data_IF_851559009449
#
_entry.id   IF_851559009449
#
_cell.length_a   1.000
_cell.length_b   1.000
_cell.length_c   1.000
_cell.angle_alpha   90.00
_cell.angle_beta   90.00
_cell.angle_gamma   90.00
#
_symmetry.space_group_name_H-M   'P 1'
#
loop_
_entity.id
_entity.type
_entity.pdbx_description
1 polymer ?
#
# COMPACT_ATOMS: atom_id res chain seq x y z
N UNK A 1 -13.71 -11.83 -7.70
CA UNK A 1 -13.69 -11.07 -6.75
C UNK A 1 -12.74 -9.57 -6.85
N UNK A 2 -13.64 -8.62 -6.79
CA UNK A 2 -12.68 -7.28 -6.65
C UNK A 2 -11.38 -7.92 -6.36
N UNK A 3 -10.40 -6.86 -6.58
CA UNK A 3 -8.67 -6.98 -6.37
C UNK A 3 -8.82 -6.64 -4.95
N UNK A 4 -9.55 -5.44 -4.86
CA UNK A 4 -9.78 -4.96 -3.29
C UNK A 4 -10.32 -5.72 -1.92
N UNK A 5 -11.03 -6.98 -2.52
CA UNK A 5 -11.48 -7.74 -1.82
C UNK A 5 -10.70 -9.11 -1.39
N UNK A 6 -9.72 -9.67 -2.56
CA UNK A 6 -8.84 -10.59 -2.21
C UNK A 6 -7.93 -10.02 -1.16
N UNK A 7 -6.91 -8.90 -1.68
CA UNK A 7 -6.29 -8.21 -0.61
C UNK A 7 -6.67 -7.78 0.63
N UNK A 8 -7.73 -7.89 1.14
CA UNK A 8 -8.61 -7.75 2.81
C UNK A 8 -8.37 -9.01 2.70
N UNK A 9 -9.25 -10.07 2.40
CA UNK A 9 -8.70 -11.22 2.90
C UNK A 9 -7.25 -12.17 3.06
N UNK A 10 -6.34 -11.57 2.30
CA UNK A 10 -4.95 -11.75 2.73
C UNK A 10 -4.24 -11.29 3.66
N UNK A 11 -4.47 -9.84 3.94
CA UNK A 11 -3.98 -9.21 4.88
C UNK A 11 -4.87 -9.67 5.99
N UNK A 12 -6.22 -10.27 6.71
CA UNK A 12 -6.54 -10.80 7.18
C UNK A 12 -6.29 -12.12 7.56
N UNK A 13 -5.36 -13.21 6.83
CA UNK A 13 -5.21 -13.89 6.96
C UNK A 13 -4.23 -14.31 7.52
N UNK A 14 -3.26 -13.30 7.46
CA UNK A 14 -1.84 -13.21 8.52
C UNK A 14 -2.44 -12.88 9.91
N UNK A 15 -3.14 -11.96 10.15
CA UNK A 15 -3.21 -11.34 11.67
C UNK A 15 -3.48 -12.31 12.74
N UNK A 16 -4.14 -13.66 12.54
CA UNK A 16 -3.49 -14.95 13.23
C UNK A 16 -2.67 -14.98 13.36
N UNK A 17 -1.65 -15.74 12.51
CA UNK A 17 -0.47 -16.15 12.54
C UNK A 17 0.72 -15.45 13.35
N UNK A 18 0.81 -13.75 13.19
CA UNK A 18 1.88 -13.30 13.25
C UNK A 18 1.58 -12.99 14.89
N UNK A 19 0.06 -12.64 15.00
CA UNK A 19 -0.22 -12.50 16.44
C UNK A 19 0.02 -13.72 17.41
N UNK A 20 -0.27 -15.04 17.02
CA UNK A 20 0.13 -16.12 17.71
C UNK A 20 1.92 -16.19 18.21
N UNK A 21 2.21 -15.45 16.79
CA UNK A 21 4.28 -16.13 17.01
C UNK A 21 4.45 -14.76 17.39
N UNK A 22 3.85 -13.24 17.72
CA UNK A 22 4.90 -12.15 17.76
C UNK A 22 4.80 -11.88 19.64
N UNK A 23 5.50 -11.11 19.87
CA UNK A 23 5.21 -10.92 21.36
C UNK A 23 3.87 -10.91 21.80
N UNK A 24 3.88 -11.37 23.12
CA UNK A 24 2.41 -11.32 23.67
C UNK A 24 1.77 -9.95 24.48
N UNK A 25 2.37 -8.66 24.49
CA UNK A 25 2.02 -7.84 24.85
C UNK A 25 2.36 -6.94 23.57
N UNK A 26 2.03 -7.07 22.42
CA UNK A 26 2.09 -6.58 21.01
C UNK A 26 1.49 -7.01 20.20
N UNK A 27 0.08 -6.81 19.60
CA UNK A 27 -0.84 -7.45 18.30
C UNK A 27 -0.48 -6.74 17.28
N UNK A 28 -0.20 -7.08 16.49
CA UNK A 28 -0.62 -7.21 14.63
C UNK A 28 -2.53 -6.34 14.73
N UNK A 29 -1.91 -5.07 14.31
CA UNK A 29 -2.77 -4.43 13.75
C UNK A 29 -2.77 -3.96 12.44
N UNK A 30 -3.88 -3.79 11.77
CA UNK A 30 -4.33 -3.37 10.57
C UNK A 30 -4.99 -1.97 10.48
N UNK A 31 -4.90 -1.21 8.99
CA UNK A 31 -5.26 0.18 9.17
C UNK A 31 -4.21 1.26 10.18
N UNK A 32 -3.13 0.68 10.87
CA UNK A 32 -2.44 1.40 11.28
C UNK A 32 -1.40 2.23 10.38
N UNK A 33 -1.28 3.27 10.92
CA UNK A 33 0.09 3.86 9.97
C UNK A 33 0.97 3.65 10.70
N UNK A 34 2.74 3.48 10.63
CA UNK A 34 3.65 3.88 10.51
C UNK A 34 4.17 5.69 10.70
N UNK A 35 4.29 6.10 11.74
CA UNK A 35 5.21 7.35 11.78
C UNK A 35 6.57 6.83 12.13
N UNK A 36 7.33 7.29 11.05
CA UNK A 36 9.00 7.09 10.74
C UNK A 36 9.92 8.49 11.25
N UNK A 37 9.11 9.50 10.88
CA UNK A 37 9.52 10.71 11.00
C UNK A 37 8.15 11.85 10.99
N UNK A 38 8.58 13.00 11.81
CA UNK A 38 7.72 14.22 11.44
C UNK A 38 6.79 14.57 10.32
N UNK A 39 7.70 13.88 9.01
CA UNK A 39 7.29 14.38 7.95
C UNK A 39 7.48 13.03 7.16
N UNK A 40 7.35 11.73 8.04
CA UNK A 40 7.35 10.29 7.23
C UNK A 40 5.97 9.51 8.08
N UNK A 41 5.23 9.66 7.24
CA UNK A 41 4.07 8.22 7.43
C UNK A 41 3.66 7.41 6.71
N UNK A 42 3.82 6.27 6.79
CA UNK A 42 3.25 5.61 6.03
C UNK A 42 2.38 4.62 6.32
N UNK A 43 1.29 3.87 5.61
CA UNK A 43 0.27 3.42 6.38
C UNK A 43 0.22 1.81 5.27
N UNK A 44 1.30 0.89 6.27
CA UNK A 44 0.90 -0.70 6.00
C UNK A 44 -0.12 -1.49 6.04
N UNK A 45 -0.03 -2.17 5.19
CA UNK A 45 -1.31 -3.14 5.40
C UNK A 45 -1.63 -4.34 6.67
N UNK A 46 -0.45 -4.31 7.09
CA UNK A 46 -0.08 -4.95 8.62
C UNK A 46 0.90 -4.61 9.19
N UNK A 47 0.96 -4.30 10.62
CA UNK A 47 1.91 -3.99 11.29
C UNK A 47 1.90 -4.58 12.51
N UNK A 48 3.14 -4.71 13.26
CA UNK A 48 3.52 -4.99 14.27
C UNK A 48 4.19 -4.05 15.29
N UNK A 49 3.62 -3.04 15.78
CA UNK A 49 3.94 -2.14 16.71
C UNK A 49 5.34 -2.49 17.66
N UNK A 50 6.30 -1.38 18.06
CA UNK A 50 7.33 -1.00 19.28
C UNK A 50 6.27 -0.17 20.27
N UNK A 51 6.88 -0.34 21.65
CA UNK A 51 6.97 0.52 22.53
C UNK A 51 7.32 1.87 22.07
N UNK A 52 8.30 1.87 21.63
CA UNK A 52 8.81 3.08 20.75
C UNK A 52 9.50 3.12 19.83
N UNK A 53 9.07 4.06 18.56
CA UNK A 53 9.74 4.28 17.76
C UNK A 53 9.23 3.51 16.36
N UNK A 54 10.27 3.19 15.18
CA UNK A 54 9.49 2.99 14.36
C UNK A 54 8.98 1.32 14.09
N UNK A 55 8.37 0.82 13.76
CA UNK A 55 7.43 -0.77 14.16
C UNK A 55 8.68 -1.92 14.12
N UNK A 56 8.14 -2.62 14.78
CA UNK A 56 9.10 -4.32 14.58
C UNK A 56 8.41 -4.63 13.27
N UNK A 57 7.97 -4.80 13.07
CA UNK A 57 7.49 -5.51 11.37
C UNK A 57 6.39 -4.95 10.74
N UNK A 58 6.74 -4.58 9.42
CA UNK A 58 5.78 -3.74 8.26
C UNK A 58 5.38 -4.86 7.58
N UNK A 59 4.01 -4.80 7.00
CA UNK A 59 3.71 -5.94 5.88
C UNK A 59 3.02 -5.34 4.95
N UNK A 60 3.45 -5.27 3.44
CA UNK A 60 2.48 -4.88 2.77
C UNK A 60 1.87 -6.28 1.58
N UNK A 61 0.79 -6.14 1.76
CA UNK A 61 -0.27 -6.57 0.37
C UNK A 61 0.01 -6.34 -1.21
N UNK A 62 0.77 -6.45 -2.45
CA UNK A 62 0.95 -6.05 -3.18
C UNK A 62 -0.95 -5.78 -4.19
N UNK A 63 -0.84 -4.91 -4.60
CA UNK A 63 -2.21 -4.80 -5.83
C UNK A 63 -1.20 -3.94 -7.25
N UNK A 64 -1.62 -4.40 -7.95
CA UNK A 64 -1.11 -4.25 -9.38
C UNK A 64 -0.69 -2.82 -9.71
N UNK A 65 -1.11 -1.57 -8.99
CA UNK A 65 -0.81 -0.27 -8.44
C UNK A 65 0.05 -0.39 -7.72
N UNK A 66 -0.07 -0.72 -7.02
CA UNK A 66 1.31 -0.71 -5.24
C UNK A 66 2.39 -1.70 -5.28
N UNK A 67 2.14 -2.62 -6.16
CA UNK A 67 3.70 -3.30 -6.43
C UNK A 67 5.10 -3.23 -6.46
N UNK A 68 5.23 -2.35 -7.68
CA UNK A 68 6.40 -1.50 -7.83
C UNK A 68 6.57 -0.69 -6.36
N UNK A 69 5.81 0.15 -6.36
CA UNK A 69 5.91 1.04 -5.26
C UNK A 69 6.18 0.40 -3.92
N UNK A 70 5.66 -0.72 -3.08
CA UNK A 70 6.09 -1.64 -2.58
C UNK A 70 7.47 -2.28 -2.36
N UNK A 71 7.72 -2.44 -3.65
CA UNK A 71 9.20 -3.40 -3.55
C UNK A 71 9.96 -2.53 -3.61
N UNK A 72 9.64 -1.27 -4.26
CA UNK A 72 10.56 -0.18 -4.59
C UNK A 72 10.82 1.00 -3.34
N UNK A 73 10.36 2.12 -3.57
CA UNK A 73 10.30 3.11 -2.70
C UNK A 73 9.67 3.18 -0.99
N UNK A 74 8.54 1.94 -0.83
CA UNK A 74 8.48 2.22 0.32
C UNK A 74 9.45 1.20 0.93
N UNK A 75 9.91 0.33 0.49
CA UNK A 75 10.94 -0.83 0.70
C UNK A 75 12.51 0.02 1.20
N UNK A 76 12.79 1.31 0.54
CA UNK A 76 13.78 2.36 0.51
C UNK A 76 13.59 2.99 1.88
N UNK A 77 12.06 3.33 2.45
CA UNK A 77 11.45 4.22 3.39
C UNK A 77 12.08 3.12 4.73
N UNK A 78 11.29 1.95 4.66
CA UNK A 78 10.83 1.83 5.86
C UNK A 78 12.57 1.08 6.03
N UNK A 79 13.88 0.50 5.13
CA UNK A 79 15.39 0.44 5.78
C UNK A 79 15.82 2.16 6.21
N UNK A 80 15.92 2.66 5.29
CA UNK A 80 15.99 4.18 5.75
C UNK A 80 15.62 4.97 7.28
N UNK A 81 14.53 4.39 7.80
CA UNK A 81 14.17 4.52 9.00
C UNK A 81 14.27 3.35 9.72
N UNK A 82 14.99 2.45 9.58
CA UNK A 82 15.21 1.41 10.55
C UNK A 82 14.78 0.35 10.86
N UNK A 83 13.35 0.23 9.79
CA UNK A 83 12.44 -0.90 10.33
C UNK A 83 13.52 -2.19 10.32
N UNK A 84 13.21 -2.95 11.38
CA UNK A 84 13.57 -4.11 11.67
C UNK A 84 13.36 -5.44 10.80
N UNK A 85 12.12 -5.74 10.37
CA UNK A 85 11.29 -5.92 9.70
C UNK A 85 10.21 -6.18 8.41
N UNK A 86 10.71 -5.86 7.27
CA UNK A 86 9.72 -5.68 5.84
C UNK A 86 9.06 -6.91 5.05
N UNK A 87 8.04 -6.89 5.57
CA UNK A 87 7.49 -8.26 4.08
C UNK A 87 6.59 -7.50 3.44
N UNK A 88 6.51 -8.49 1.81
CA UNK A 88 5.68 -8.11 0.81
C UNK A 88 4.96 -9.68 0.69
N UNK A 89 3.96 -9.27 0.53
CA UNK A 89 2.77 -10.27 0.30
C UNK A 89 2.71 -10.34 -1.80
N UNK A 90 3.32 -10.88 -2.62
CA UNK A 90 3.30 -10.55 -4.40
C UNK A 90 2.17 -11.12 -4.36
N UNK A 91 0.85 -10.66 -4.92
CA UNK A 91 0.24 -10.78 -5.56
C UNK A 91 0.22 -10.84 -6.96
N UNK A 92 1.40 -12.00 -7.56
CA UNK A 92 1.43 -12.17 -8.81
C UNK A 92 0.88 -13.53 -9.49
N UNK A 93 -0.07 -13.70 -9.69
CA UNK A 93 -1.08 -14.75 -10.09
C UNK A 93 -2.00 -15.60 -9.33
N UNK A 94 -2.23 -16.40 -9.08
CA UNK A 94 -3.76 -17.18 -8.54
C UNK A 94 -2.75 -17.63 -6.94
N UNK A 95 -1.38 -17.46 -7.08
CA UNK A 95 -0.33 -18.26 -5.62
C UNK A 95 0.42 -17.05 -5.16
N UNK A 96 -0.18 -16.77 -4.21
CA UNK A 96 0.80 -15.55 -3.21
C UNK A 96 2.00 -16.22 -2.94
N UNK A 97 3.11 -15.21 -2.70
CA UNK A 97 4.30 -15.52 -2.41
C UNK A 97 4.64 -14.65 -1.15
N UNK A 98 5.53 -15.05 -0.41
CA UNK A 98 6.07 -13.88 0.93
C UNK A 98 7.31 -13.53 0.46
N UNK A 99 7.98 -12.28 0.40
CA UNK A 99 9.03 -11.76 0.48
C UNK A 99 9.47 -11.60 1.64
N UNK A 100 11.30 -11.86 2.70
CA UNK A 100 10.88 -11.47 3.85
C UNK A 100 12.46 -10.43 3.93
N UNK A 101 12.39 -8.98 3.90
CA UNK A 101 13.36 -8.12 4.72
C UNK A 101 13.98 -8.23 5.52
N UNK A 102 15.21 -8.07 6.34
CA UNK A 102 15.40 -8.15 7.78
C UNK A 102 16.41 -7.28 7.08
N UNK A 103 16.42 -6.07 8.54
CA UNK A 103 17.95 -4.90 8.37
C UNK A 103 18.80 -5.88 8.96
N UNK A 104 19.98 -5.75 8.32
CA UNK A 104 21.32 -5.96 9.07
C UNK A 104 21.96 -4.64 9.27
N UNK A 105 22.83 -5.86 10.29
CA UNK A 105 23.54 -3.99 11.24
C UNK A 105 24.52 -3.41 10.31
N UNK A 106 24.23 -3.46 8.93
CA UNK A 106 24.65 -2.00 8.50
C UNK A 106 23.71 -1.32 7.95
N UNK A 107 22.65 -1.73 8.30
CA UNK A 107 21.43 -0.73 8.17
C UNK A 107 20.83 -0.85 6.87
N UNK A 108 21.05 -2.03 5.97
CA UNK A 108 20.71 -2.29 4.79
C UNK A 108 19.92 -3.17 4.66
N UNK A 109 18.52 -3.73 3.92
CA UNK A 109 17.71 -4.72 3.59
C UNK A 109 18.72 -6.14 3.09
N UNK A 110 18.52 -6.80 3.92
CA UNK A 110 19.10 -8.53 2.93
C UNK A 110 17.68 -9.25 2.47
N UNK A 111 17.50 -10.12 1.36
CA UNK A 111 16.60 -10.57 1.02
C UNK A 111 16.60 -12.27 1.92
N UNK A 112 16.51 -12.25 3.29
CA UNK A 112 16.19 -13.60 3.98
C UNK A 112 15.44 -14.56 3.49
N UNK A 113 14.23 -14.37 2.98
CA UNK A 113 13.57 -15.35 2.72
C UNK A 113 12.58 -14.67 1.32
N UNK A 114 12.39 -15.53 0.62
CA UNK A 114 11.28 -15.71 -0.52
C UNK A 114 10.57 -17.46 -0.80
N UNK A 115 9.47 -17.03 0.14
CA UNK A 115 8.50 -18.35 -0.03
C UNK A 115 7.57 -18.44 -0.85
N UNK A 116 7.82 -19.29 -1.71
CA UNK A 116 6.90 -19.73 -2.58
C UNK A 116 5.80 -20.49 -2.28
N UNK A 117 4.58 -20.74 -3.04
CA UNK A 117 3.56 -21.47 -2.69
C UNK A 117 3.60 -23.02 -2.16
N UNK A 118 2.65 -23.91 -1.74
CA UNK A 118 3.71 -25.14 -1.42
C UNK A 118 5.18 -25.09 -0.91
N UNK A 119 6.10 -24.33 -0.18
CA UNK A 119 6.99 -24.22 0.35
C UNK A 119 6.64 -23.41 1.84
N UNK A 120 7.53 -24.28 2.86
CA UNK A 120 7.53 -23.85 4.18
C UNK A 120 8.70 -22.69 3.99
N UNK A 121 9.41 -22.06 5.65
CA UNK A 121 10.57 -21.56 6.11
C UNK A 121 10.24 -20.84 7.17
N UNK A 122 10.93 -21.57 8.15
CA UNK A 122 11.49 -20.82 9.70
C UNK A 122 12.12 -19.52 10.05
N UNK A 123 11.42 -19.13 10.32
CA UNK A 123 12.10 -16.96 10.76
C UNK A 123 11.95 -17.21 11.94
N UNK A 124 13.49 -16.80 12.53
CA UNK A 124 13.62 -16.54 14.17
C UNK A 124 13.41 -15.16 13.94
N UNK A 125 13.17 -14.48 13.22
CA UNK A 125 12.89 -12.60 13.11
C UNK A 125 12.18 -11.91 12.27
N UNK A 126 11.74 -11.18 13.03
CA UNK A 126 11.84 -10.22 14.22
C UNK A 126 11.10 -11.46 15.49
N UNK A 127 10.14 -12.39 15.24
CA UNK A 127 10.36 -13.50 16.18
C UNK A 127 9.81 -15.08 15.41
N UNK A 128 10.04 -16.52 16.16
CA UNK A 128 9.96 -17.81 15.43
C UNK A 128 8.49 -17.41 14.94
N UNK A 129 8.93 -18.27 13.13
CA UNK A 129 7.22 -17.82 12.96
C UNK A 129 7.23 -19.47 11.74
N UNK A 130 7.05 -20.08 11.28
CA UNK A 130 6.55 -20.74 10.18
C UNK A 130 6.20 -20.01 9.39
N UNK A 131 6.83 -19.39 8.11
CA UNK A 131 5.66 -18.73 7.03
C UNK A 131 5.45 -20.12 5.79
N UNK A 132 4.30 -20.16 5.64
CA UNK A 132 4.06 -21.20 4.62
C UNK A 132 2.71 -20.75 3.74
N UNK A 133 2.88 -20.31 2.63
CA UNK A 133 1.81 -19.54 1.92
C UNK A 133 0.56 -19.92 1.87
N UNK A 134 0.54 -21.66 1.20
CA UNK A 134 -0.58 -22.20 1.09
C UNK A 134 -1.38 -22.72 2.37
N UNK A 135 -0.74 -23.01 3.59
CA UNK A 135 -1.37 -22.91 4.66
C UNK A 135 -1.80 -21.71 5.34
N UNK A 136 -1.77 -20.39 4.87
CA UNK A 136 -1.61 -19.43 5.55
C UNK A 136 -2.68 -18.85 4.62
N UNK A 137 -2.66 -18.81 3.46
CA UNK A 137 -3.77 -18.13 2.59
C UNK A 137 -4.73 -19.52 1.90
N UNK A 138 -4.44 -20.70 2.21
CA UNK A 138 -5.32 -21.91 1.72
C UNK A 138 -6.99 -21.41 1.96
N UNK A 139 -7.67 -20.75 2.16
CA UNK A 139 -9.04 -20.16 1.82
C UNK A 139 -9.30 -19.50 0.61
N UNK A 140 -8.33 -19.25 -0.25
CA UNK A 140 -8.27 -18.50 -1.30
C UNK A 140 -9.10 -19.38 -2.42
N UNK A 141 -10.28 -18.45 -2.65
CA UNK A 141 -11.27 -19.74 -3.55
C UNK A 141 -10.50 -19.98 -4.78
N UNK A 142 -10.37 -20.97 -5.22
CA UNK A 142 -9.75 -21.43 -6.64
C UNK A 142 -10.46 -20.94 -7.44
N UNK A 143 -10.17 -19.98 -8.55
CA UNK A 143 -10.90 -18.98 -9.19
C UNK A 143 -12.41 -19.65 -10.22
N UNK A 144 -13.53 -20.01 -10.09
CA UNK A 144 -14.45 -19.59 -10.79
C UNK A 144 -14.16 -19.01 -12.16
N UNK A 145 -15.10 -19.97 -12.86
CA UNK A 145 -14.64 -19.36 -14.10
C UNK A 145 -15.74 -18.15 -14.42
N UNK A 146 -15.00 -17.04 -15.11
CA UNK A 146 -16.02 -15.72 -14.76
C UNK A 146 -17.23 -15.94 -15.14
N UNK A 147 -18.31 -15.89 -14.23
CA UNK A 147 -19.55 -15.15 -14.24
C UNK A 147 -19.64 -13.87 -15.26
N UNK A 148 -20.80 -14.17 -16.61
CA UNK A 148 -20.94 -13.07 -17.09
C UNK A 148 -21.64 -12.21 -16.32
N UNK A 149 -21.15 -11.54 -15.49
CA UNK A 149 -21.52 -10.19 -15.19
C UNK A 149 -22.05 -8.91 -16.13
N UNK A 150 -23.59 -8.60 -16.20
CA UNK A 150 -23.64 -7.86 -17.49
C UNK A 150 -23.68 -6.72 -16.64
N UNK A 151 -22.45 -5.89 -16.56
CA UNK A 151 -22.32 -4.22 -15.94
C UNK A 151 -21.12 -4.11 -16.81
N UNK A 152 -21.72 -3.05 -18.11
CA UNK A 152 -20.66 -2.70 -19.05
C UNK A 152 -19.51 -1.51 -18.09
N UNK A 153 -18.25 -1.74 -17.56
CA UNK A 153 -17.56 -0.95 -17.06
C UNK A 153 -17.01 0.85 -17.74
N UNK A 154 -17.18 0.22 -19.24
CA UNK A 154 -17.20 1.77 -19.99
C UNK A 154 -17.70 2.20 -19.23
N UNK A 155 -19.08 2.39 -18.84
CA UNK A 155 -20.44 2.99 -18.80
C UNK A 155 -20.24 3.96 -17.65
N UNK A 156 -19.42 3.03 -16.56
CA UNK A 156 -19.16 3.70 -15.02
C UNK A 156 -17.61 4.32 -15.03
N UNK A 157 -16.74 4.61 -16.18
CA UNK A 157 -15.65 5.61 -16.30
C UNK A 157 -16.45 6.63 -17.15
N UNK A 158 -17.56 7.41 -16.43
CA UNK A 158 -18.32 8.46 -16.77
C UNK A 158 -17.70 9.87 -16.41
N UNK A 159 -16.90 10.39 -17.17
CA UNK A 159 -16.18 11.42 -15.68
C UNK A 159 -16.69 12.27 -15.71
N UNK A 160 -17.67 12.77 -15.64
CA UNK A 160 -18.22 14.36 -15.19
C UNK A 160 -18.68 14.10 -13.62
N UNK A 161 -18.79 15.10 -12.92
CA UNK A 161 -20.17 15.20 -11.75
C UNK A 161 -21.40 14.88 -12.21
N UNK A 162 -22.17 14.04 -11.99
CA UNK A 162 -24.06 14.31 -11.93
C UNK A 162 -23.78 16.03 -11.70
N UNK A 163 -24.76 16.54 -12.83
CA UNK A 163 -25.86 17.83 -12.81
C UNK A 163 -25.77 18.30 -11.60
N UNK A 164 -25.58 19.79 -11.34
CA UNK A 164 -25.44 20.05 -9.94
C UNK A 164 -26.92 19.94 -9.25
N UNK A 165 -28.13 19.59 -9.65
CA UNK A 165 -29.21 19.03 -9.23
C UNK A 165 -29.49 18.11 -9.41
N UNK A 166 -28.82 17.25 -9.67
CA UNK A 166 -28.57 15.51 -9.80
C UNK A 166 -27.90 15.15 -8.17
N UNK A 167 -28.12 13.89 -7.33
CA UNK A 167 -27.13 13.85 -6.93
C UNK A 167 -26.27 13.29 -6.89
N UNK A 168 -24.98 13.15 -6.25
CA UNK A 168 -24.01 12.20 -6.16
C UNK A 168 -23.89 11.01 -5.96
N UNK A 169 -24.22 9.68 -6.48
CA UNK A 169 -24.40 8.20 -6.22
C UNK A 169 -22.94 8.09 -6.06
N UNK A 170 -22.49 6.58 -5.16
CA UNK A 170 -21.26 6.07 -4.52
C UNK A 170 -20.44 6.24 -5.65
N UNK A 171 -20.71 5.67 -7.13
CA UNK A 171 -20.20 5.28 -7.99
C UNK A 171 -18.97 6.63 -8.27
N UNK A 172 -19.72 7.95 -8.26
CA UNK A 172 -19.47 8.90 -8.63
C UNK A 172 -18.57 9.92 -7.18
N UNK A 173 -19.07 9.21 -6.17
CA UNK A 173 -17.93 9.75 -4.80
C UNK A 173 -16.81 9.12 -5.19
N UNK A 174 -16.60 7.39 -5.16
CA UNK A 174 -15.47 7.01 -4.90
C UNK A 174 -14.40 7.28 -6.13
N UNK A 175 -14.57 7.94 -6.76
CA UNK A 175 -13.52 8.00 -8.35
C UNK A 175 -13.22 9.16 -8.50
N UNK A 176 -13.27 9.95 -7.64
CA UNK A 176 -12.45 11.67 -7.53
C UNK A 176 -11.40 11.56 -6.62
N UNK A 177 -10.66 12.42 -6.95
CA UNK A 177 -9.74 13.17 -5.90
C UNK A 177 -10.51 14.25 -5.03
N UNK A 178 -10.15 13.65 -3.63
CA UNK A 178 -9.80 12.96 -2.78
C UNK A 178 -10.32 11.73 -2.35
N UNK A 179 -12.06 11.57 -2.65
CA UNK A 179 -12.67 10.80 -1.81
C UNK A 179 -12.36 9.38 -2.58
N UNK A 180 -12.18 9.51 -3.84
CA UNK A 180 -11.26 8.11 -4.64
C UNK A 180 -10.07 7.35 -3.51
N UNK A 181 -9.14 7.86 -3.19
CA UNK A 181 -8.07 7.91 -2.96
C UNK A 181 -8.24 6.35 -1.53
N UNK A 182 -7.38 5.17 -2.27
CA UNK A 182 -7.76 3.74 -1.76
C UNK A 182 -6.87 4.27 -0.66
N UNK A 183 -5.54 4.76 -0.37
CA UNK A 183 -4.80 4.91 0.67
C UNK A 183 -4.05 5.89 0.31
N UNK A 184 -4.17 6.71 1.17
CA UNK A 184 -3.21 7.82 1.58
C UNK A 184 -1.39 7.91 2.50
N UNK A 185 -0.79 8.35 2.19
CA UNK A 185 1.12 8.52 2.71
C UNK A 185 1.44 9.91 2.55
N UNK A 186 2.24 9.76 4.00
CA UNK A 186 3.74 11.16 3.98
C UNK A 186 4.40 10.64 3.50
N UNK A 187 5.67 11.00 2.31
CA UNK A 187 6.66 10.67 1.83
C UNK A 187 7.69 11.96 2.02
N UNK A 188 8.70 11.95 3.01
CA UNK A 188 9.39 13.50 3.28
C UNK A 188 8.81 14.73 2.96
N UNK A 189 7.73 14.64 4.00
CA UNK A 189 6.54 15.97 3.75
C UNK A 189 5.74 15.71 2.56
N UNK A 190 5.90 15.05 1.18
CA UNK A 190 5.31 14.84 0.31
C UNK A 190 4.02 13.99 0.32
N UNK A 191 2.54 14.09 0.28
CA UNK A 191 1.44 13.59 0.01
C UNK A 191 1.08 12.73 -0.51
N UNK A 192 1.08 11.58 -0.92
CA UNK A 192 0.96 10.89 -1.56
C UNK A 192 -0.46 9.95 -1.50
N UNK A 193 -1.22 9.98 -2.80
CA UNK A 193 -2.65 9.41 -3.10
C UNK A 193 -2.41 8.04 -4.03
N UNK A 194 -2.68 7.00 -3.75
CA UNK A 194 -2.92 5.54 -4.02
C UNK A 194 -4.25 5.59 -4.81
N UNK A 195 -4.50 5.41 -6.47
CA UNK A 195 -5.74 5.48 -6.76
C UNK A 195 -5.67 5.58 -8.56
N UNK A 196 -6.47 5.84 -9.44
CA UNK A 196 -6.81 5.66 -10.40
C UNK A 196 -6.89 7.26 -10.62
N UNK A 197 -6.25 8.04 -11.07
CA UNK A 197 -5.69 9.43 -11.36
C UNK A 197 -6.19 10.20 -12.66
N UNK A 198 -6.57 11.24 -13.02
CA UNK A 198 -6.38 11.67 -14.26
C UNK A 198 -6.18 12.83 -14.40
N UNK A 199 -5.68 13.89 -15.49
CA UNK A 199 -5.45 15.18 -15.33
C UNK A 199 -6.10 16.37 -14.82
N UNK A 200 -7.94 15.79 -14.47
CA UNK A 200 -8.93 16.46 -13.77
C UNK A 200 -8.33 16.13 -11.97
N UNK A 201 -8.33 15.58 -11.99
CA UNK A 201 -7.95 15.03 -10.51
C UNK A 201 -6.44 16.02 -10.03
N UNK A 202 -5.25 15.86 -11.00
CA UNK A 202 -4.24 16.92 -10.91
C UNK A 202 -4.57 18.30 -10.67
N UNK A 203 -5.75 18.95 -11.51
CA UNK A 203 -5.92 20.09 -11.33
C UNK A 203 -6.76 20.71 -10.61
N UNK A 204 -7.35 19.79 -9.92
CA UNK A 204 -8.20 19.89 -8.28
C UNK A 204 -7.06 19.85 -7.17
N UNK A 205 -6.26 18.63 -7.76
CA UNK A 205 -5.51 18.87 -6.15
C UNK A 205 -4.13 19.80 -6.26
N UNK A 206 -3.68 20.51 -7.87
CA UNK A 206 -2.99 21.96 -8.09
C UNK A 206 -4.09 23.21 -7.19
N UNK A 207 -5.22 23.24 -7.44
CA UNK A 207 -5.69 24.13 -6.53
C UNK A 207 -5.85 24.21 -4.99
N UNK A 208 -5.82 22.59 -4.41
CA UNK A 208 -5.72 22.58 -3.18
C UNK A 208 -4.64 22.84 -2.66
N UNK A 209 -3.52 22.22 -3.24
CA UNK A 209 -2.33 22.49 -2.96
C UNK A 209 -1.19 23.78 -4.00
N UNK A 210 -1.44 25.30 -3.59
CA UNK A 210 -0.98 26.09 -4.24
C UNK A 210 0.40 26.19 -4.31
N UNK A 211 0.87 26.64 -5.68
CA UNK A 211 2.14 26.65 -5.45
C UNK A 211 3.23 25.29 -5.19
N UNK A 212 2.40 24.08 -4.99
CA UNK A 212 3.51 22.69 -4.96
C UNK A 212 3.02 22.12 -6.16
N UNK A 213 4.03 21.19 -6.43
CA UNK A 213 3.94 20.51 -7.97
C UNK A 213 2.84 19.14 -8.04
N UNK A 214 2.33 18.70 -9.01
CA UNK A 214 1.17 17.95 -8.59
C UNK A 214 2.25 16.31 -9.86
N UNK A 215 1.97 15.70 -9.22
CA UNK A 215 2.96 14.43 -10.29
C UNK A 215 1.73 13.44 -10.37
N UNK A 216 1.81 12.56 -11.44
CA UNK A 216 1.51 11.43 -11.65
C UNK A 216 2.57 10.64 -12.09
N UNK A 217 2.99 9.36 -11.66
CA UNK A 217 3.44 8.42 -11.15
C UNK A 217 3.53 7.46 -12.61
N UNK A 218 2.06 7.30 -12.97
CA UNK A 218 1.68 6.52 -13.77
C UNK A 218 0.50 7.37 -15.21
N UNK A 219 0.39 6.77 -16.02
CA UNK A 219 -0.57 7.03 -17.35
C UNK A 219 -1.53 7.46 -16.64
N UNK A 220 -2.34 8.69 -16.83
CA UNK A 220 -3.40 9.24 -16.72
C UNK A 220 -4.51 8.58 -16.83
N UNK A 221 -5.38 8.46 -15.50
CA UNK A 221 -6.72 6.75 -15.44
C UNK A 221 -6.48 5.56 -15.29
N UNK A 222 -5.12 5.16 -15.01
CA UNK A 222 -4.50 3.56 -15.28
C UNK A 222 -3.97 4.01 -13.30
N UNK A 223 -4.30 2.66 -12.90
CA UNK A 223 -4.04 2.53 -11.38
C UNK A 223 -2.39 2.56 -11.03
N UNK A 224 -2.83 3.49 -9.88
CA UNK A 224 -0.66 4.58 -9.40
C UNK A 224 -1.22 5.29 -8.32
N UNK A 225 -0.19 6.04 -8.30
CA UNK A 225 0.56 7.34 -7.34
C UNK A 225 -0.23 8.58 -7.88
N UNK A 226 -0.71 9.84 -7.20
CA UNK A 226 -0.65 10.66 -7.40
C UNK A 226 0.21 11.91 -6.25
N UNK A 227 1.76 12.39 -6.60
CA UNK A 227 2.31 13.02 -5.63
C UNK A 227 2.47 14.06 -5.48
N UNK A 228 2.29 15.10 -4.30
CA UNK A 228 2.29 16.46 -4.10
C UNK A 228 3.91 16.88 -3.69
N UNK A 229 4.29 17.54 -4.07
CA UNK A 229 5.81 17.78 -4.39
C UNK A 229 5.90 19.34 -3.41
N UNK A 230 7.22 19.38 -3.07
CA UNK A 230 7.23 20.40 -3.06
C UNK A 230 7.46 21.58 -4.47
N UNK A 231 7.23 23.10 -4.29
CA UNK A 231 7.33 23.86 -5.25
C UNK A 231 8.16 24.32 -5.90
N UNK A 232 8.60 24.67 -7.03
CA UNK A 232 10.26 25.26 -7.23
C UNK A 232 10.37 26.14 -6.20
N UNK A 233 11.64 25.96 -5.54
CA UNK A 233 12.05 27.18 -4.57
C UNK A 233 11.83 28.21 -5.39
N UNK A 234 11.54 29.62 -4.47
CA UNK A 234 11.72 30.62 -5.21
C UNK A 234 13.44 31.25 -5.13
N UNK A 235 14.26 31.70 -6.30
CA UNK A 235 15.01 31.65 -6.62
C UNK A 235 15.90 32.88 -5.26
N UNK A 236 16.51 32.38 -3.92
CA UNK A 236 16.53 33.74 -2.82
C UNK A 236 17.38 34.35 -3.99
N UNK A 237 17.03 35.92 -4.09
CA UNK A 237 17.83 37.22 -4.37
C UNK A 237 18.84 37.40 -3.95
N UNK A 238 19.99 36.83 -4.03
CA UNK A 238 21.55 37.30 -3.35
C UNK A 238 21.28 38.55 -3.84
N UNK A 239 21.18 39.55 -2.19
CA UNK A 239 21.40 41.03 -2.04
C UNK A 239 22.77 41.53 -1.30
#
# INVERSE_FOLDING_TARGET
MTHTLLHQVLVSDLVVPIGLAGPLDTMPATGAGAVLANDTWLSPDLIVDRDTGAPLLAVEVTTEASREVDLGAKKDMYERYEVPSYWVVDLKGDEPEVQVFELSDDGRYAEEARVTWGRSCTLSSPFPIELAPDQIFDRLPRRAAPRRGIMDNATRTGPDLPHCEDPILIDAFGHRWPTGAEKVELWDGCPVFYGEWDERDVAIAERAYPGRVVRLDQPPGEPGTMTILPGPGVPTEDT
#
